data_IF_421278428279
#
_entry.id   IF_421278428279
#
_cell.length_a   1.000
_cell.length_b   1.000
_cell.length_c   1.000
_cell.angle_alpha   90.00
_cell.angle_beta   90.00
_cell.angle_gamma   90.00
#
_symmetry.space_group_name_H-M   'P 1'
#
loop_
_entity.id
_entity.type
_entity.pdbx_description
1 polymer ?
#
# COMPACT_ATOMS: atom_id res chain seq x y z
N UNK A 1 -21.10 -9.81 -7.15
CA UNK A 1 -21.46 -8.64 -7.48
C UNK A 1 -20.69 -7.39 -6.56
N UNK A 2 -21.11 -7.54 -5.35
CA UNK A 2 -20.78 -6.31 -3.78
C UNK A 2 -18.93 -6.71 -3.84
N UNK A 3 -18.91 -8.29 -3.90
CA UNK A 3 -17.15 -8.58 -3.33
C UNK A 3 -16.20 -8.02 -4.75
N UNK A 4 -16.73 -8.18 -6.26
CA UNK A 4 -15.96 -7.70 -7.03
C UNK A 4 -15.56 -6.26 -7.05
N UNK A 5 -16.60 -5.78 -7.11
CA UNK A 5 -16.56 -4.38 -6.65
C UNK A 5 -15.82 -3.30 -6.07
N UNK A 6 -16.18 -3.84 -4.85
CA UNK A 6 -15.31 -3.67 -3.47
C UNK A 6 -13.49 -4.05 -3.53
N UNK A 7 -12.82 -5.38 -4.26
CA UNK A 7 -11.63 -5.57 -4.68
C UNK A 7 -11.59 -4.62 -5.80
N UNK A 8 -11.79 -4.62 -6.85
CA UNK A 8 -11.79 -3.51 -7.96
C UNK A 8 -11.53 -2.56 -7.91
N UNK A 9 -12.24 -1.48 -6.44
CA UNK A 9 -12.06 -0.44 -6.23
C UNK A 9 -11.44 -0.11 -5.28
N UNK A 10 -10.64 -1.22 -4.57
CA UNK A 10 -9.82 -1.16 -2.95
C UNK A 10 -8.50 -1.41 -3.51
N UNK A 11 -8.19 -2.82 -4.15
CA UNK A 11 -7.00 -3.30 -4.47
C UNK A 11 -6.41 -3.16 -5.96
N UNK A 12 -7.18 -2.69 -6.58
CA UNK A 12 -7.00 -2.81 -8.03
C UNK A 12 -7.03 -1.48 -8.56
N UNK A 13 -7.13 -0.38 -8.33
CA UNK A 13 -7.42 1.05 -8.97
C UNK A 13 -6.66 0.80 -10.16
N UNK A 14 -7.19 1.74 -11.12
CA UNK A 14 -7.02 1.74 -12.39
C UNK A 14 -6.82 3.88 -12.26
N UNK A 15 -6.14 4.24 -12.95
CA UNK A 15 -6.35 5.63 -13.74
C UNK A 15 -6.96 6.17 -14.40
N UNK A 16 -7.71 5.55 -14.71
CA UNK A 16 -8.49 5.65 -16.26
C UNK A 16 -9.99 6.54 -15.72
N UNK A 17 -9.78 6.78 -14.39
CA UNK A 17 -11.27 7.57 -14.06
C UNK A 17 -12.13 7.17 -14.24
N UNK A 18 -12.67 6.02 -15.84
CA UNK A 18 -13.65 5.56 -16.13
C UNK A 18 -13.40 3.82 -16.25
N UNK A 19 -15.00 3.69 -15.40
CA UNK A 19 -15.13 2.30 -15.54
C UNK A 19 -14.27 1.18 -14.53
N UNK A 20 -14.20 0.84 -13.30
CA UNK A 20 -13.85 -0.39 -12.96
C UNK A 20 -13.27 -1.21 -13.89
N UNK A 21 -12.05 -1.18 -13.91
CA UNK A 21 -11.44 -2.01 -14.87
C UNK A 21 -12.26 -3.67 -14.71
N UNK A 22 -12.87 -3.87 -15.78
CA UNK A 22 -13.44 -5.48 -16.26
C UNK A 22 -12.76 -6.78 -15.47
N UNK A 23 -11.77 -6.71 -15.65
CA UNK A 23 -10.32 -7.67 -15.07
C UNK A 23 -10.95 -8.48 -14.30
N UNK A 24 -10.87 -7.89 -12.70
CA UNK A 24 -11.63 -9.04 -11.68
C UNK A 24 -12.45 -10.24 -11.54
N UNK A 25 -13.53 -9.21 -13.05
CA UNK A 25 -14.78 -10.13 -12.83
C UNK A 25 -14.41 -11.58 -13.78
N UNK A 26 -13.62 -12.14 -14.28
CA UNK A 26 -13.45 -13.03 -14.56
C UNK A 26 -12.45 -14.17 -13.73
N UNK A 27 -11.90 -13.74 -12.27
CA UNK A 27 -11.67 -14.96 -11.71
C UNK A 27 -12.35 -14.91 -10.46
N UNK A 28 -13.55 -13.42 -10.76
CA UNK A 28 -14.40 -13.70 -9.53
C UNK A 28 -15.63 -14.25 -9.88
N UNK A 29 -15.68 -15.18 -11.18
CA UNK A 29 -16.96 -15.79 -11.73
C UNK A 29 -17.33 -17.18 -10.96
N UNK A 30 -16.04 -17.60 -10.30
CA UNK A 30 -15.88 -18.81 -9.60
C UNK A 30 -15.63 -18.83 -8.34
N UNK A 31 -16.52 -18.13 -7.19
CA UNK A 31 -16.85 -17.72 -5.94
C UNK A 31 -15.86 -19.13 -5.01
N UNK A 32 -15.56 -20.52 -5.61
CA UNK A 32 -15.60 -21.56 -4.74
C UNK A 32 -13.58 -21.25 -5.25
N UNK A 33 -13.35 -20.42 -6.14
CA UNK A 33 -11.66 -20.42 -6.41
C UNK A 33 -11.04 -19.20 -5.90
N UNK A 34 -11.84 -18.23 -5.77
CA UNK A 34 -11.81 -16.92 -4.90
C UNK A 34 -10.94 -17.10 -3.63
N UNK A 35 -11.57 -17.83 -3.15
CA UNK A 35 -10.75 -17.99 -1.35
C UNK A 35 -9.49 -18.77 -1.43
N UNK A 36 -9.50 -19.38 -2.33
CA UNK A 36 -7.98 -20.21 -2.90
C UNK A 36 -7.07 -19.35 -2.89
N UNK A 37 -7.12 -17.93 -3.72
CA UNK A 37 -6.25 -17.19 -4.52
C UNK A 37 -5.51 -16.39 -3.10
N UNK A 38 -4.35 -16.66 -2.97
CA UNK A 38 -3.58 -14.79 -2.29
C UNK A 38 -3.59 -13.63 -3.08
N UNK A 39 -4.55 -13.38 -2.40
CA UNK A 39 -5.38 -11.97 -2.77
C UNK A 39 -4.14 -10.64 -2.05
N UNK A 40 -3.52 -11.00 -1.08
CA UNK A 40 -2.57 -10.39 -0.68
C UNK A 40 -1.18 -10.20 -1.42
N UNK A 41 -0.74 -11.29 -2.23
CA UNK A 41 0.22 -11.08 -3.43
C UNK A 41 -0.12 -10.93 -4.60
N UNK A 42 -1.26 -11.04 -5.48
CA UNK A 42 -1.85 -10.67 -6.39
C UNK A 42 -1.66 -8.73 -5.91
N UNK A 43 -2.51 -8.37 -4.91
CA UNK A 43 -2.15 -6.93 -4.67
C UNK A 43 -1.10 -6.27 -4.47
N UNK A 44 -0.23 -7.48 -3.79
CA UNK A 44 1.25 -6.81 -3.73
C UNK A 44 2.01 -6.42 -5.05
N UNK A 45 2.14 -7.33 -6.17
CA UNK A 45 2.43 -7.60 -7.62
C UNK A 45 1.73 -6.32 -8.02
N UNK A 46 0.69 -6.00 -8.30
CA UNK A 46 -0.50 -4.98 -8.76
C UNK A 46 0.43 -3.84 -8.29
N UNK A 47 0.72 -3.26 -6.81
CA UNK A 47 0.87 -2.35 -5.76
C UNK A 47 2.49 -1.97 -6.45
N UNK A 48 3.07 -3.02 -6.76
CA UNK A 48 4.71 -2.82 -7.47
C UNK A 48 4.50 -2.45 -8.09
N UNK A 49 3.70 -2.97 -9.35
CA UNK A 49 3.86 -2.32 -10.73
C UNK A 49 3.42 -0.94 -10.83
N UNK A 50 2.30 -0.60 -10.06
CA UNK A 50 1.91 0.60 -10.38
C UNK A 50 3.25 1.92 -9.45
N UNK A 51 3.99 1.26 -8.70
CA UNK A 51 4.79 2.00 -7.96
C UNK A 51 6.28 2.20 -9.27
N UNK A 52 6.68 1.45 -9.58
CA UNK A 52 7.29 1.59 -10.90
C UNK A 52 6.98 1.99 -11.98
N UNK A 53 5.34 2.13 -11.79
CA UNK A 53 5.00 3.42 -13.29
C UNK A 53 5.26 4.72 -12.59
N UNK A 54 4.62 4.73 -11.41
CA UNK A 54 4.40 5.85 -10.86
C UNK A 54 5.79 6.45 -10.38
N UNK A 55 6.88 5.71 -10.64
CA UNK A 55 8.07 6.69 -10.46
C UNK A 55 8.97 6.88 -11.66
N UNK A 56 8.26 7.09 -12.92
CA UNK A 56 8.82 7.57 -14.15
C UNK A 56 8.39 8.69 -14.35
N UNK A 57 9.14 9.85 -15.10
CA UNK A 57 8.72 11.50 -14.80
C UNK A 57 7.52 11.64 -15.88
N UNK A 58 6.46 10.61 -16.17
CA UNK A 58 5.62 10.89 -17.50
C UNK A 58 4.20 10.26 -16.92
N UNK A 59 4.63 10.00 -15.56
CA UNK A 59 3.07 9.74 -14.86
C UNK A 59 2.46 10.38 -13.96
N UNK A 60 1.40 10.74 -14.14
CA UNK A 60 0.44 12.07 -13.71
C UNK A 60 -0.31 11.04 -12.33
N UNK A 61 -0.62 9.82 -12.42
CA UNK A 61 -1.16 9.18 -11.42
C UNK A 61 -0.64 7.54 -11.17
N UNK A 62 -1.11 7.27 -9.58
CA UNK A 62 -0.99 6.06 -9.33
C UNK A 62 -1.70 4.99 -9.01
N UNK A 63 -2.06 4.14 -9.39
CA UNK A 63 -3.31 2.93 -9.39
C UNK A 63 -2.91 2.14 -8.10
N UNK A 64 -3.78 0.81 -7.88
CA UNK A 64 -3.50 -0.21 -7.11
C UNK A 64 -3.83 0.34 -5.75
N UNK A 65 -3.35 -0.87 -4.74
CA UNK A 65 -4.13 -0.06 -3.36
C UNK A 65 -3.27 0.69 -2.36
N UNK A 66 -4.18 1.97 -2.61
CA UNK A 66 -3.29 3.07 -2.35
C UNK A 66 -3.53 3.26 -0.96
N UNK A 67 -4.26 2.65 0.20
CA UNK A 67 -4.66 2.27 1.22
C UNK A 67 -3.57 1.25 2.14
N UNK A 68 -3.33 0.42 1.33
CA UNK A 68 -2.21 -0.28 1.55
C UNK A 68 -0.56 0.18 1.60
N UNK A 69 -0.54 1.69 1.02
CA UNK A 69 0.69 1.81 0.46
C UNK A 69 0.53 3.10 1.61
N UNK A 70 -0.81 3.61 1.69
CA UNK A 70 -0.82 5.18 3.12
C UNK A 70 -0.36 4.56 4.23
N UNK A 71 -1.08 3.12 4.56
CA UNK A 71 -0.62 2.30 5.63
C UNK A 71 0.45 2.00 5.92
N UNK A 72 1.45 1.88 4.66
CA UNK A 72 2.79 1.90 5.33
C UNK A 72 3.30 2.80 5.37
N UNK A 73 3.28 3.94 4.56
CA UNK A 73 3.82 5.58 4.62
C UNK A 73 3.78 5.82 6.17
N UNK A 74 2.54 5.70 6.84
CA UNK A 74 2.26 6.08 8.13
C UNK A 74 2.94 4.84 9.04
N UNK A 75 2.87 3.44 8.81
CA UNK A 75 4.19 2.60 9.59
C UNK A 75 5.94 3.40 9.56
N UNK A 76 6.39 3.22 8.73
CA UNK A 76 7.68 3.89 8.19
C UNK A 76 8.40 5.03 8.30
N UNK A 77 7.09 5.72 8.68
CA UNK A 77 7.35 7.53 8.46
C UNK A 77 6.44 8.31 9.47
N UNK A 78 6.75 8.63 10.55
CA UNK A 78 5.92 8.90 11.87
C UNK A 78 6.12 10.53 11.46
N UNK A 79 6.60 11.37 10.91
CA UNK A 79 6.62 12.67 10.52
C UNK A 79 5.19 13.06 9.27
N UNK A 80 5.19 11.97 8.89
CA UNK A 80 4.12 12.11 7.56
C UNK A 80 2.45 11.53 8.29
N UNK A 81 2.69 11.38 9.38
CA UNK A 81 1.32 11.41 10.10
C UNK A 81 0.55 12.08 11.02
N UNK A 82 -0.63 12.73 11.38
CA UNK A 82 -1.30 13.71 11.71
C UNK A 82 -1.19 12.89 13.04
N UNK A 83 -0.50 13.54 13.74
CA UNK A 83 -0.15 13.09 14.91
C UNK A 83 -1.30 12.63 16.11
N UNK A 84 -3.11 13.39 16.07
CA UNK A 84 -3.76 12.73 16.37
C UNK A 84 -4.65 11.42 16.05
N UNK A 85 -3.60 10.91 14.87
CA UNK A 85 -4.52 9.50 14.48
C UNK A 85 -3.56 8.37 15.19
N UNK A 86 -2.57 8.60 15.58
CA UNK A 86 -1.47 7.28 15.94
C UNK A 86 -2.31 6.37 17.01
N UNK A 87 -2.95 7.16 17.86
CA UNK A 87 -3.47 7.01 19.56
C UNK A 87 -4.43 6.05 19.81
N UNK A 88 -5.16 5.52 18.08
CA UNK A 88 -6.05 4.54 18.12
C UNK A 88 -5.95 3.11 18.79
N UNK A 89 -5.77 2.44 19.59
CA UNK A 89 -5.65 0.68 19.91
C UNK A 89 -6.35 -0.10 18.50
N UNK A 90 -5.64 -1.04 17.72
CA UNK A 90 -6.67 -1.80 17.43
C UNK A 90 -7.60 -2.95 17.64
N UNK A 91 -8.31 -2.81 17.73
CA UNK A 91 -9.37 -3.75 18.30
C UNK A 91 -9.24 -4.86 17.42
N UNK A 92 -9.25 -6.35 17.85
CA UNK A 92 -9.05 -7.59 17.27
C UNK A 92 -9.76 -7.82 16.45
N UNK A 93 -9.50 -8.17 15.43
CA UNK A 93 -10.50 -8.24 14.18
C UNK A 93 -10.83 -6.97 12.92
N UNK A 94 -10.08 -6.12 13.18
CA UNK A 94 -10.21 -4.63 12.96
C UNK A 94 -9.62 -4.65 11.40
N UNK A 95 -9.03 -4.18 10.40
CA UNK A 95 -8.83 -3.75 9.38
C UNK A 95 -7.48 -3.32 10.02
N UNK A 96 -6.18 -3.22 9.93
CA UNK A 96 -4.83 -2.91 10.01
C UNK A 96 -4.97 -1.42 9.65
N UNK A 97 -5.44 -0.83 8.47
CA UNK A 97 -5.57 0.48 7.92
C UNK A 97 -6.51 1.22 8.72
N UNK A 98 -7.41 1.08 9.49
CA UNK A 98 -8.43 1.59 10.29
C UNK A 98 -8.09 2.20 11.36
N UNK A 99 -6.92 2.28 11.62
CA UNK A 99 -5.90 2.76 12.47
C UNK A 99 -5.47 4.17 12.23
N UNK A 100 -5.87 4.51 10.69
CA UNK A 100 -5.56 5.55 10.41
C UNK A 100 -6.45 6.16 9.39
N UNK A 101 -7.81 5.80 10.14
CA UNK A 101 -9.07 6.32 9.37
C UNK A 101 -9.58 7.69 10.55
N UNK A 102 -9.45 8.72 9.52
CA UNK A 102 -9.43 9.71 9.82
C UNK A 102 -8.71 11.19 9.62
N UNK A 103 -8.03 10.65 8.51
CA UNK A 103 -7.49 11.32 7.17
C UNK A 103 -7.95 11.78 6.14
N UNK A 104 -9.15 12.86 6.16
CA UNK A 104 -10.19 13.34 5.83
C UNK A 104 -9.25 14.14 5.21
N UNK A 105 -9.10 14.48 3.54
CA UNK A 105 -8.77 15.43 3.02
C UNK A 105 -10.19 16.42 2.59
N UNK A 106 -10.43 16.84 3.61
CA UNK A 106 -11.67 17.85 3.21
C UNK A 106 -10.69 19.48 3.68
N UNK A 107 -10.99 20.14 2.24
CA UNK A 107 -10.46 21.60 2.15
C UNK A 107 -10.43 22.04 1.16
N UNK A 108 -11.05 22.81 0.89
CA UNK A 108 -10.29 24.00 -0.57
C UNK A 108 -9.19 23.55 -1.14
N UNK A 109 -8.74 23.89 -2.18
CA UNK A 109 -8.00 23.91 -3.21
C UNK A 109 -6.65 24.21 -2.47
N UNK A 110 -6.50 25.68 -2.09
CA UNK A 110 -5.92 26.15 -1.02
C UNK A 110 -5.29 25.08 -0.32
N UNK A 111 -6.09 24.69 1.09
CA UNK A 111 -5.28 23.67 2.07
C UNK A 111 -4.77 22.24 1.45
N UNK A 112 -5.02 22.04 0.42
CA UNK A 112 -4.84 21.12 -0.15
C UNK A 112 -3.32 20.94 -0.77
N UNK A 113 -2.74 22.31 -1.52
CA UNK A 113 -1.64 23.01 -1.73
C UNK A 113 -1.04 23.46 -0.56
N UNK A 114 -1.10 23.59 0.81
CA UNK A 114 -0.50 24.14 1.58
C UNK A 114 -0.06 22.61 1.90
N UNK A 115 -0.83 21.60 2.20
CA UNK A 115 -0.20 20.42 2.73
C UNK A 115 0.58 19.89 1.98
N UNK A 116 0.37 19.88 0.83
CA UNK A 116 1.37 19.40 -0.46
C UNK A 116 3.11 19.70 -0.16
N UNK A 117 2.82 21.06 -0.25
CA UNK A 117 4.01 21.81 -0.10
C UNK A 117 4.73 21.24 1.61
N UNK A 118 3.89 21.23 2.80
CA UNK A 118 4.24 20.66 3.85
C UNK A 118 4.88 18.92 3.83
N UNK A 119 3.95 18.26 2.99
CA UNK A 119 4.77 16.83 2.58
C UNK A 119 5.68 16.90 2.17
N UNK A 120 5.97 18.09 0.75
CA UNK A 120 7.46 18.01 -0.08
C UNK A 120 8.72 18.37 0.99
N UNK A 121 8.21 19.42 1.39
CA UNK A 121 9.34 20.17 2.51
C UNK A 121 9.68 18.49 3.65
N UNK A 122 8.74 18.21 3.99
CA UNK A 122 8.98 16.95 5.22
C UNK A 122 9.91 15.84 4.32
N UNK A 123 9.52 15.75 3.31
CA UNK A 123 10.36 14.75 2.54
C UNK A 123 11.45 14.95 1.74
N UNK A 124 12.19 16.74 1.75
CA UNK A 124 13.26 17.03 1.29
C UNK A 124 14.13 17.32 2.10
N UNK A 125 13.54 17.09 3.69
CA UNK A 125 14.28 17.24 4.71
C UNK A 125 14.60 15.92 5.49
N UNK A 126 14.23 14.97 4.99
CA UNK A 126 13.95 13.50 5.67
C UNK A 126 15.48 13.03 5.57
N UNK A 127 16.10 12.50 6.56
CA UNK A 127 17.07 11.55 6.88
C UNK A 127 16.75 10.23 7.27
N UNK A 128 17.52 9.05 7.22
CA UNK A 128 17.48 7.89 8.08
C UNK A 128 16.30 7.94 9.42
N UNK A 129 17.03 8.90 10.20
CA UNK A 129 16.79 8.87 11.66
C UNK A 129 15.27 9.15 11.18
N UNK A 130 14.58 10.00 10.55
CA UNK A 130 13.24 9.90 10.47
C UNK A 130 12.46 8.94 10.01
N UNK A 131 12.78 7.26 9.68
CA UNK A 131 12.62 6.24 8.93
C UNK A 131 12.33 5.62 10.55
N UNK A 132 10.98 5.01 10.72
CA UNK A 132 10.88 3.99 11.82
C UNK A 132 11.09 2.70 10.94
N UNK A 133 12.42 1.68 11.06
CA UNK A 133 13.11 0.79 10.22
C UNK A 133 12.37 -0.33 10.64
N UNK A 134 11.53 -0.69 12.38
CA UNK A 134 10.99 -1.61 12.41
C UNK A 134 9.33 -1.15 13.66
N UNK A 135 8.80 -0.98 12.26
CA UNK A 135 7.05 -1.09 12.71
C UNK A 135 6.66 -1.72 13.58
N UNK A 136 6.91 -2.67 13.54
CA UNK A 136 6.03 -4.16 13.64
C UNK A 136 6.83 -5.15 14.56
N UNK A 137 7.69 -4.65 15.09
CA UNK A 137 8.62 -4.88 16.21
C UNK A 137 9.55 -5.65 16.28
N UNK A 138 10.52 -5.86 17.09
CA UNK A 138 11.24 -6.69 16.96
C UNK A 138 11.06 -8.56 16.19
N UNK A 139 9.92 -9.00 16.44
CA UNK A 139 9.73 -10.54 15.91
C UNK A 139 8.52 -10.45 15.37
N UNK A 140 8.50 -9.73 14.17
CA UNK A 140 7.01 -9.64 13.63
C UNK A 140 6.27 -11.15 13.43
N UNK A 141 7.41 -11.77 12.83
CA UNK A 141 7.06 -12.87 12.70
C UNK A 141 6.46 -14.17 13.61
N UNK A 142 6.44 -13.75 14.93
CA UNK A 142 5.79 -14.19 16.50
C UNK A 142 4.13 -14.25 15.95
N UNK A 143 3.76 -12.69 15.58
CA UNK A 143 2.26 -12.26 15.44
C UNK A 143 1.66 -13.19 14.26
N UNK A 144 2.64 -12.74 12.66
CA UNK A 144 2.10 -13.30 11.47
C UNK A 144 3.21 -14.41 10.96
N UNK A 145 3.29 -15.51 10.53
CA UNK A 145 4.34 -16.74 9.90
C UNK A 145 5.00 -15.64 8.72
N UNK A 146 5.85 -16.10 9.08
CA UNK A 146 7.17 -15.12 8.18
C UNK A 146 6.74 -15.53 6.73
N UNK A 147 6.47 -15.13 5.91
CA UNK A 147 7.07 -15.88 4.18
C UNK A 147 7.78 -15.40 3.78
N UNK A 148 8.97 -17.28 3.59
CA UNK A 148 10.36 -17.02 3.06
C UNK A 148 10.23 -16.63 1.42
N UNK A 149 9.17 -16.80 1.04
CA UNK A 149 9.49 -17.00 -0.22
C UNK A 149 9.94 -15.59 -0.79
N UNK A 150 10.94 -15.67 -1.77
CA UNK A 150 11.49 -15.06 -2.63
C UNK A 150 11.57 -14.87 -4.31
N UNK A 151 10.80 -14.55 -5.08
CA UNK A 151 10.90 -14.63 -6.10
C UNK A 151 9.52 -13.86 -6.94
N UNK A 152 8.86 -14.47 -7.77
CA UNK A 152 7.98 -13.66 -8.93
C UNK A 152 6.62 -13.86 -7.96
N UNK A 153 6.36 -12.97 -7.42
CA UNK A 153 4.70 -12.60 -7.58
C UNK A 153 3.62 -12.59 -8.74
N UNK A 154 3.06 -13.00 -8.98
CA UNK A 154 2.33 -12.90 -10.15
C UNK A 154 0.40 -12.04 -9.80
N UNK A 155 0.47 -11.13 -10.14
CA UNK A 155 -1.35 -11.03 -10.52
C UNK A 155 -1.75 -10.65 -12.11
N UNK A 156 -2.41 -11.66 -12.42
CA UNK A 156 -2.63 -12.01 -14.11
C UNK A 156 -1.26 -11.26 -14.81
N UNK A 157 -1.29 -10.70 -15.41
CA UNK A 157 0.30 -10.43 -16.31
C UNK A 157 0.71 -9.42 -16.19
N UNK A 158 0.83 -9.32 -14.62
CA UNK A 158 1.67 -8.57 -14.01
C UNK A 158 2.49 -9.51 -13.12
N UNK A 159 3.45 -9.54 -13.54
CA UNK A 159 5.01 -9.94 -12.85
C UNK A 159 5.91 -8.82 -12.17
N UNK A 160 6.11 -9.69 -10.74
CA UNK A 160 6.89 -8.70 -10.38
C UNK A 160 8.20 -9.37 -8.82
N UNK A 161 9.39 -9.10 -9.29
CA UNK A 161 10.09 -9.63 -8.84
C UNK A 161 10.12 -9.20 -6.98
N UNK A 162 9.82 -10.23 -6.03
CA UNK A 162 9.22 -10.01 -4.87
C UNK A 162 10.41 -10.90 -4.08
N UNK A 163 11.35 -9.74 -3.50
CA UNK A 163 12.60 -9.82 -2.76
C UNK A 163 12.64 -9.04 -1.29
N UNK A 164 12.43 -9.85 -0.20
CA UNK A 164 11.79 -8.95 0.94
C UNK A 164 13.13 -8.95 1.35
N UNK A 165 14.31 -9.00 1.61
CA UNK A 165 15.86 -8.62 1.66
C UNK A 165 16.29 -7.56 0.84
N UNK A 166 15.61 -7.29 -0.35
CA UNK A 166 16.10 -6.15 -1.32
C UNK A 166 16.32 -4.78 -0.77
N UNK A 167 15.44 -4.21 0.44
CA UNK A 167 15.95 -2.88 1.09
C UNK A 167 16.68 -2.91 1.55
N UNK A 168 17.41 -4.17 2.65
CA UNK A 168 18.62 -4.12 3.18
C UNK A 168 20.18 -4.54 2.65
N UNK A 169 19.81 -5.31 1.44
CA UNK A 169 21.07 -5.06 0.77
C UNK A 169 21.17 -3.64 -0.73
N UNK A 170 20.12 -2.98 -0.25
CA UNK A 170 20.76 -1.58 -0.67
C UNK A 170 21.62 -1.01 0.22
N UNK A 171 20.86 -0.75 1.42
CA UNK A 171 21.88 -0.53 2.15
C UNK A 171 23.12 -1.45 3.05
N UNK A 172 23.13 -2.42 2.22
CA UNK A 172 25.00 -3.33 2.61
C UNK A 172 24.82 -3.91 3.98
N UNK A 173 23.55 -4.42 4.74
CA UNK A 173 23.14 -5.15 5.34
C UNK A 173 23.62 -6.82 5.45
N UNK A 174 23.60 -6.96 3.43
CA UNK A 174 23.67 -8.69 3.58
C UNK A 174 24.57 -9.00 2.70
#
# INVERSE_FOLDING_TARGET
>A
MFLTCLLGTTLFVDRSGDRAQVWPLQFLGDTRRVRKYSWGSATLAYLYRQLGMASRADCKGMGGCLTLLQSWIYEYFPCLRDQKLGTRGLVCGEPFAKKWEGVRIGGGAQLMNERLDHYRRVLDNMTDEFVFWCPFGPRPGAMVSRSLYSGVIRCMSVEEMYDPSRCLRQFGYV
#
